data_IF_608429969980
#
_entry.id   IF_608429969980
#
_cell.length_a   1.000
_cell.length_b   1.000
_cell.length_c   1.000
_cell.angle_alpha   90.00
_cell.angle_beta   90.00
_cell.angle_gamma   90.00
#
_symmetry.space_group_name_H-M   'P 1'
#
loop_
_entity.id
_entity.type
_entity.pdbx_description
1 polymer ?
#
# COMPACT_ATOMS: atom_id res chain seq x y z
N UNK A 1 9.65 -10.37 15.79
CA UNK A 1 7.92 -10.65 14.26
C UNK A 1 7.78 -11.49 14.44
N UNK A 2 8.43 -12.46 14.19
CA UNK A 2 8.27 -13.99 13.97
C UNK A 2 7.07 -14.28 14.82
N UNK A 3 7.39 -14.21 16.00
CA UNK A 3 6.43 -15.14 17.22
C UNK A 3 5.18 -14.35 17.23
N UNK A 4 5.34 -13.08 17.35
CA UNK A 4 3.64 -12.60 17.56
C UNK A 4 3.36 -12.58 15.63
N UNK A 5 3.48 -12.87 14.77
CA UNK A 5 2.73 -12.90 13.37
C UNK A 5 2.34 -14.61 13.83
N UNK A 6 3.48 -15.84 14.15
CA UNK A 6 2.62 -16.85 14.48
C UNK A 6 1.75 -17.03 15.35
N UNK A 7 1.55 -16.24 16.41
CA UNK A 7 0.24 -16.42 17.12
C UNK A 7 -0.81 -15.47 16.92
N UNK A 8 -0.48 -14.28 15.79
CA UNK A 8 -2.00 -13.95 15.03
C UNK A 8 -2.53 -14.60 14.27
N UNK A 9 -1.75 -15.38 13.41
CA UNK A 9 -1.98 -16.45 12.32
C UNK A 9 -2.85 -17.44 12.97
N UNK A 10 -2.65 -18.12 14.00
CA UNK A 10 -3.39 -19.09 14.78
C UNK A 10 -4.62 -18.50 15.14
N UNK A 11 -4.50 -17.59 16.23
CA UNK A 11 -5.81 -16.74 16.88
C UNK A 11 -7.00 -16.43 15.36
N UNK A 12 -6.25 -15.97 14.21
CA UNK A 12 -7.64 -15.46 13.65
C UNK A 12 -7.42 -16.73 12.08
N UNK A 13 -7.10 -17.72 12.71
CA UNK A 13 -7.13 -18.63 11.47
C UNK A 13 -6.64 -18.25 9.92
N UNK A 14 -5.29 -17.55 9.80
CA UNK A 14 -4.60 -17.01 8.91
C UNK A 14 -3.45 -17.53 8.39
N UNK A 15 -2.89 -17.69 7.45
CA UNK A 15 -1.83 -18.33 6.75
C UNK A 15 -0.70 -17.11 5.90
N UNK A 16 -0.17 -16.80 7.04
CA UNK A 16 0.81 -15.63 6.48
C UNK A 16 2.51 -15.57 5.74
N UNK A 17 2.91 -15.67 4.50
CA UNK A 17 4.22 -15.96 4.57
C UNK A 17 4.69 -15.11 4.29
N UNK A 18 5.66 -14.54 4.91
CA UNK A 18 6.93 -13.45 4.85
C UNK A 18 7.40 -13.28 4.16
N UNK A 19 7.98 -12.19 3.37
CA UNK A 19 9.63 -12.04 2.10
C UNK A 19 10.15 -10.89 2.53
N UNK A 20 11.61 -11.04 3.02
CA UNK A 20 12.61 -9.83 3.33
C UNK A 20 13.51 -9.54 1.99
N UNK A 21 13.02 -10.10 0.70
CA UNK A 21 14.07 -10.11 -0.75
C UNK A 21 13.06 -8.98 -1.01
N UNK A 22 14.21 -7.70 -2.05
CA UNK A 22 13.65 -6.76 -2.65
C UNK A 22 12.59 -7.27 -3.65
N UNK A 23 11.55 -7.09 -3.18
CA UNK A 23 10.81 -7.06 -4.30
C UNK A 23 9.88 -6.09 -5.06
N UNK A 24 11.01 -4.87 -5.15
CA UNK A 24 10.70 -3.42 -5.58
C UNK A 24 11.45 -3.77 -7.25
N UNK A 25 12.55 -4.62 -7.31
CA UNK A 25 13.36 -4.76 -8.26
C UNK A 25 12.56 -5.43 -9.44
N UNK A 26 11.57 -6.39 -9.08
CA UNK A 26 11.42 -7.83 -9.98
C UNK A 26 10.13 -7.55 -10.04
N UNK A 27 9.84 -8.11 -11.27
CA UNK A 27 7.82 -8.77 -11.35
C UNK A 27 7.87 -9.42 -10.90
N UNK A 28 6.35 -9.91 -9.52
CA UNK A 28 5.97 -10.49 -9.61
C UNK A 28 5.87 -11.43 -9.95
N UNK A 29 6.14 -12.77 -9.74
CA UNK A 29 6.51 -14.32 -10.85
C UNK A 29 5.09 -14.71 -11.18
N UNK A 30 4.23 -14.42 -9.66
CA UNK A 30 2.62 -15.12 -10.30
C UNK A 30 2.06 -13.83 -9.41
N UNK A 31 0.47 -13.55 -10.26
CA UNK A 31 -0.49 -12.60 -10.21
C UNK A 31 -0.86 -12.77 -8.78
N UNK A 32 -0.94 -12.06 -7.89
CA UNK A 32 -1.76 -11.75 -6.83
C UNK A 32 -3.04 -10.70 -7.11
N UNK A 33 -4.55 -11.40 -6.40
CA UNK A 33 -5.73 -10.60 -6.85
C UNK A 33 -5.55 -9.17 -6.33
N UNK A 34 -4.61 -8.87 -5.29
CA UNK A 34 -4.63 -7.59 -4.54
C UNK A 34 -3.37 -7.60 -4.27
N UNK A 35 -2.48 -6.29 -4.23
CA UNK A 35 -1.23 -5.88 -4.14
C UNK A 35 -1.87 -4.53 -2.82
N UNK A 36 -1.16 -4.75 -1.98
CA UNK A 36 -1.66 -3.59 -0.63
C UNK A 36 -0.58 -2.85 -0.49
N UNK A 37 -0.65 -1.70 -0.59
CA UNK A 37 0.59 -0.58 -0.46
C UNK A 37 0.29 0.19 0.96
N UNK A 38 0.72 -0.06 2.28
CA UNK A 38 0.80 0.58 3.56
C UNK A 38 1.91 1.71 3.96
N UNK A 39 2.24 2.73 3.80
CA UNK A 39 3.06 3.45 4.51
C UNK A 39 4.54 3.06 3.32
N UNK A 40 3.87 3.50 2.24
CA UNK A 40 5.30 3.35 1.44
C UNK A 40 6.11 4.79 0.87
N UNK A 41 5.03 5.67 0.52
CA UNK A 41 5.24 7.24 0.18
C UNK A 41 5.84 7.91 1.40
N UNK A 42 6.82 7.80 1.74
CA UNK A 42 7.59 8.53 2.83
C UNK A 42 8.91 9.68 2.64
N UNK A 43 9.03 8.83 1.32
CA UNK A 43 10.48 9.71 0.68
C UNK A 43 10.06 9.76 -0.75
N UNK A 44 10.21 11.27 -1.66
CA UNK A 44 9.49 11.52 -2.85
C UNK A 44 10.71 10.28 -3.50
N UNK A 45 12.39 10.27 -3.84
CA UNK A 45 13.00 9.34 -4.20
C UNK A 45 12.27 7.69 -4.12
N UNK A 46 11.84 7.39 -3.05
CA UNK A 46 11.56 6.27 -2.95
C UNK A 46 10.08 5.82 -3.47
N UNK A 47 9.19 6.88 -3.62
CA UNK A 47 8.05 6.56 -4.18
C UNK A 47 8.13 7.11 -5.28
N UNK A 48 8.89 7.44 -6.31
CA UNK A 48 9.46 6.62 -7.93
C UNK A 48 9.84 5.22 -8.02
N UNK A 49 10.32 4.87 -7.02
CA UNK A 49 10.81 2.99 -7.42
C UNK A 49 9.78 2.43 -7.16
N UNK A 50 8.82 2.81 -6.13
CA UNK A 50 7.38 2.35 -5.67
C UNK A 50 6.51 2.18 -7.33
N UNK A 51 6.30 3.60 -7.54
CA UNK A 51 5.90 3.88 -8.33
C UNK A 51 5.71 3.14 -9.86
N UNK A 52 6.89 3.14 -10.06
CA UNK A 52 7.92 2.10 -11.41
C UNK A 52 7.25 1.06 -11.36
N UNK A 53 7.17 0.45 -9.76
CA UNK A 53 6.92 -1.10 -9.57
C UNK A 53 5.51 -1.60 -9.70
N UNK A 54 4.91 -0.27 -9.52
CA UNK A 54 3.44 -0.47 -9.38
C UNK A 54 2.88 -0.53 -11.22
N UNK A 55 3.22 0.31 -11.25
CA UNK A 55 2.92 0.30 -13.21
C UNK A 55 3.07 -1.09 -13.73
N UNK A 56 3.88 -1.88 -13.20
CA UNK A 56 4.06 -3.47 -13.77
C UNK A 56 2.70 -4.26 -12.88
N UNK A 57 2.62 -4.24 -12.10
CA UNK A 57 1.47 -4.78 -10.97
C UNK A 57 0.25 -4.44 -11.40
N UNK A 58 -0.10 -3.67 -11.66
CA UNK A 58 -1.70 -2.97 -12.34
C UNK A 58 -1.74 -3.63 -13.54
N UNK A 59 -1.16 -4.75 -14.01
CA UNK A 59 -1.52 -5.12 -14.95
C UNK A 59 -2.48 -6.64 -15.14
N UNK A 60 -1.68 -7.05 -14.18
CA UNK A 60 -2.31 -8.35 -13.35
C UNK A 60 -2.98 -8.69 -12.35
N UNK A 61 -3.20 -7.44 -11.14
CA UNK A 61 -3.27 -7.31 -9.82
C UNK A 61 -3.93 -5.79 -9.52
N UNK A 62 -4.79 -6.17 -8.84
CA UNK A 62 -5.60 -5.21 -8.38
C UNK A 62 -4.98 -4.62 -6.84
N UNK A 63 -3.86 -3.16 -7.25
CA UNK A 63 -3.52 -2.46 -6.17
C UNK A 63 -4.11 -1.32 -5.35
N UNK A 64 -4.24 -1.73 -4.25
CA UNK A 64 -4.89 -1.31 -3.03
C UNK A 64 -4.03 0.18 -2.78
N UNK A 65 -3.96 1.49 -2.41
CA UNK A 65 -2.91 2.11 -1.61
C UNK A 65 -4.18 2.62 -0.15
N UNK A 66 -2.82 2.77 0.77
CA UNK A 66 -3.47 3.03 2.32
C UNK A 66 -2.05 4.36 2.53
N UNK A 67 -2.30 5.73 2.21
CA UNK A 67 -1.80 6.43 3.04
C UNK A 67 -1.92 7.45 3.54
N UNK A 68 -1.72 8.62 4.52
CA UNK A 68 -2.37 9.55 5.08
C UNK A 68 -2.34 10.58 4.66
N UNK A 69 -1.62 10.81 2.98
CA UNK A 69 -1.29 11.97 2.18
C UNK A 69 -0.46 12.54 2.98
N UNK A 70 0.89 11.80 1.82
CA UNK A 70 2.28 12.65 2.20
C UNK A 70 2.48 12.93 1.42
N UNK A 71 3.24 14.20 1.72
CA UNK A 71 4.12 15.00 0.23
C UNK A 71 4.06 14.34 -0.85
N UNK A 72 5.19 12.91 -1.04
CA UNK A 72 5.56 12.49 -1.78
C UNK A 72 4.66 11.80 -2.80
N UNK A 73 3.44 11.32 -2.23
CA UNK A 73 2.12 10.86 -3.07
C UNK A 73 1.25 12.04 -3.32
N UNK A 74 1.17 12.88 -2.79
CA UNK A 74 -0.05 13.90 -2.94
C UNK A 74 0.73 15.04 -3.85
N UNK A 75 2.13 14.83 -4.31
CA UNK A 75 2.25 16.27 -5.35
C UNK A 75 2.65 14.69 -6.48
N UNK A 76 2.83 13.57 -6.16
CA UNK A 76 3.31 13.47 -7.80
C UNK A 76 1.53 12.96 -8.88
N UNK A 77 2.05 12.67 -9.69
CA UNK A 77 0.81 12.92 -11.38
C UNK A 77 0.06 11.61 -10.83
N UNK A 78 0.48 10.41 -10.15
CA UNK A 78 -0.16 9.25 -10.27
C UNK A 78 -1.50 8.98 -9.26
N UNK A 79 -1.55 10.49 -8.15
CA UNK A 79 -3.06 10.64 -7.73
C UNK A 79 -4.11 11.21 -8.41
N UNK A 80 -3.49 11.31 -9.96
CA UNK A 80 -4.98 11.82 -11.16
C UNK A 80 -5.62 10.48 -11.59
N UNK A 81 -4.78 9.13 -10.92
CA UNK A 81 -4.49 7.72 -11.19
C UNK A 81 -5.54 6.88 -10.57
N UNK A 82 -6.55 7.30 -9.67
CA UNK A 82 -6.67 6.53 -8.36
C UNK A 82 -7.99 7.19 -7.99
N UNK A 83 -8.96 6.54 -7.58
CA UNK A 83 -9.94 6.49 -7.08
C UNK A 83 -10.32 5.69 -5.62
N UNK A 84 -11.05 6.53 -5.02
CA UNK A 84 -11.08 5.86 -3.34
C UNK A 84 -11.75 5.71 -3.38
N UNK A 85 -11.64 3.98 -2.56
CA UNK A 85 -12.84 3.10 -2.40
C UNK A 85 -13.38 2.97 -1.05
N UNK A 86 -12.74 3.32 -0.10
CA UNK A 86 -13.08 3.17 1.52
C UNK A 86 -12.86 3.99 2.34
N UNK A 87 -13.09 4.83 3.04
CA UNK A 87 -12.65 5.93 4.21
C UNK A 87 -13.24 5.54 5.39
N UNK A 88 -12.12 5.51 6.30
CA UNK A 88 -12.58 4.92 8.11
C UNK A 88 -12.08 5.77 8.87
N UNK A 89 -12.96 6.31 9.80
CA UNK A 89 -12.72 7.17 11.43
C UNK A 89 -11.58 6.12 12.19
N UNK A 90 -10.71 6.71 12.19
CA UNK A 90 -9.29 6.71 12.96
C UNK A 90 -9.67 6.52 14.65
N UNK A 91 -9.69 5.47 15.30
CA UNK A 91 -9.49 5.26 17.10
C UNK A 91 -9.15 6.81 17.23
N UNK A 92 -9.16 7.21 18.91
CA UNK A 92 -8.86 8.32 19.25
C UNK A 92 -7.50 8.09 19.37
N UNK A 93 -6.96 6.99 19.69
CA UNK A 93 -6.08 6.38 20.37
C UNK A 93 -4.59 6.89 18.90
N UNK A 94 -4.99 6.44 17.83
CA UNK A 94 -4.44 6.55 16.32
C UNK A 94 -4.53 8.19 15.89
N UNK A 95 -5.57 8.90 16.44
CA UNK A 95 -5.65 10.40 15.97
C UNK A 95 -4.21 11.40 16.79
N UNK A 96 -4.38 10.71 18.41
CA UNK A 96 -3.47 11.05 19.23
C UNK A 96 -1.70 10.66 18.54
N UNK A 97 -1.42 9.64 18.08
CA UNK A 97 -0.29 9.12 17.49
C UNK A 97 0.03 9.55 16.34
N UNK A 98 -0.84 10.63 15.57
CA UNK A 98 -0.63 10.58 14.25
C UNK A 98 -1.15 12.38 13.96
N UNK A 99 -1.05 12.85 15.08
CA UNK A 99 -1.19 14.43 14.66
C UNK A 99 -2.41 14.78 14.20
N UNK A 100 -3.41 14.05 14.95
CA UNK A 100 -4.82 14.40 14.72
C UNK A 100 -5.23 13.87 13.50
N UNK A 101 -4.56 13.41 12.88
CA UNK A 101 -5.24 12.95 11.31
C UNK A 101 -6.70 11.91 11.86
N UNK A 102 -7.69 12.40 11.60
CA UNK A 102 -8.81 11.86 11.58
C UNK A 102 -9.27 10.73 10.63
N UNK A 103 -9.20 10.43 9.95
CA UNK A 103 -9.84 9.27 8.50
C UNK A 103 -8.54 8.86 8.08
N UNK A 104 -8.36 7.39 7.69
CA UNK A 104 -7.68 6.42 6.55
C UNK A 104 -8.39 6.09 5.81
N UNK A 105 -8.42 6.54 4.62
CA UNK A 105 -8.42 6.91 2.94
C UNK A 105 -7.74 5.22 2.46
N UNK A 106 -8.65 4.54 1.74
CA UNK A 106 -7.98 3.74 0.80
C UNK A 106 -8.14 3.39 -0.74
N UNK A 107 -7.82 3.91 -1.53
CA UNK A 107 -7.40 4.01 -3.04
C UNK A 107 -7.03 3.01 -3.74
N UNK A 108 -7.98 2.53 -4.70
CA UNK A 108 -7.41 1.83 -6.02
C UNK A 108 -6.93 2.57 -6.91
N UNK A 109 -5.84 2.42 -7.51
CA UNK A 109 -5.19 2.44 -8.51
C UNK A 109 -5.73 2.14 -9.98
N UNK A 110 -6.01 3.10 -11.17
CA UNK A 110 -6.72 2.87 -12.24
C UNK A 110 -5.34 1.28 -13.02
N UNK A 111 -5.28 0.81 -14.02
CA UNK A 111 -5.05 0.05 -15.19
C UNK A 111 -3.80 1.81 -15.41
N UNK A 112 -2.58 1.60 -15.55
CA UNK A 112 -1.62 2.28 -15.93
C UNK A 112 -0.96 1.40 -17.16
N UNK A 113 -1.26 2.01 -18.89
CA UNK A 113 -0.96 1.26 -19.48
C UNK A 113 0.61 1.99 -19.79
N UNK A 114 1.71 1.22 -20.06
CA UNK A 114 3.09 1.94 -20.28
C UNK A 114 2.93 1.97 -21.49
N UNK A 115 3.01 3.46 -21.82
CA UNK A 115 3.36 4.32 -23.43
C UNK A 115 4.88 3.78 -23.72
#
# INVERSE_FOLDING_TARGET
AEIALEINMEANSLHINTDISNRLSSHLKEPFDFVLLGDMFYDPEFTETVIYWIQQQTNTSSVLIGDPGRHALLNHPIKTKRHQVAEYALPKTCQLENNGLRLGKVWLLDRINMT
#
